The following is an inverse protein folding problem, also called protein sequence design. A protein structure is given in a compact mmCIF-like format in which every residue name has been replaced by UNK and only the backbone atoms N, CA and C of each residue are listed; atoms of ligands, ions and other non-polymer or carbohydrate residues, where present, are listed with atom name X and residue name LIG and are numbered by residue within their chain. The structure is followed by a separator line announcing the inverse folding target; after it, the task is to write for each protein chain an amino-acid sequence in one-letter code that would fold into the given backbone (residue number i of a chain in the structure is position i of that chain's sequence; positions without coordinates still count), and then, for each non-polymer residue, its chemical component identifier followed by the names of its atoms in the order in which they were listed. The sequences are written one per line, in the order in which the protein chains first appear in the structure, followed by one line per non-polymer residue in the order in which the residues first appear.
data_IF_746994855304
#
_entry.id   IF_746994855304
#
_cell.length_a   1.000
_cell.length_b   1.000
_cell.length_c   1.000
_cell.angle_alpha   90.00
_cell.angle_beta   90.00
_cell.angle_gamma   90.00
#
_symmetry.space_group_name_H-M   'P 1'
#
loop_
_entity.id
_entity.type
_entity.pdbx_description
1 polymer ?
#
# COMPACT_ATOMS: atom_id res chain seq x y z
N UNK A 1 12.43 -2.25 -23.28
CA UNK A 1 12.01 -3.22 -22.37
C UNK A 1 12.21 -2.28 -20.98
N UNK A 2 10.71 -2.85 -20.01
CA UNK A 2 10.53 -1.48 -19.14
C UNK A 2 12.08 -1.95 -17.62
N UNK A 3 12.46 -0.93 -17.16
CA UNK A 3 13.07 -1.10 -15.95
C UNK A 3 13.10 -2.29 -15.22
N UNK A 4 13.73 -2.67 -14.18
CA UNK A 4 13.13 -3.00 -13.36
C UNK A 4 11.88 -1.98 -12.29
N UNK A 5 12.33 -1.11 -12.28
CA UNK A 5 11.70 -0.06 -11.45
C UNK A 5 10.15 0.24 -12.21
N UNK A 6 10.20 0.47 -13.48
CA UNK A 6 8.85 0.63 -13.86
C UNK A 6 7.83 -0.87 -13.97
N UNK A 7 8.52 -2.07 -13.88
CA UNK A 7 7.41 -3.29 -13.13
C UNK A 7 7.00 -3.27 -11.82
N UNK A 8 8.30 -2.62 -10.59
CA UNK A 8 8.28 -2.62 -9.66
C UNK A 8 6.93 -1.26 -9.38
N UNK A 9 6.77 -0.46 -9.92
CA UNK A 9 6.12 0.55 -9.48
C UNK A 9 4.12 -0.04 -10.58
N UNK A 10 4.77 -0.91 -11.34
CA UNK A 10 3.33 -1.35 -12.20
C UNK A 10 2.80 -2.37 -10.74
N UNK A 11 3.30 -3.37 -10.34
CA UNK A 11 2.70 -3.93 -9.36
C UNK A 11 1.99 -3.19 -7.90
N UNK A 12 3.14 -2.14 -7.71
CA UNK A 12 2.64 -1.64 -6.26
C UNK A 12 1.38 -0.89 -7.16
N UNK A 13 1.14 -0.77 -8.00
CA UNK A 13 -0.05 0.02 -8.64
C UNK A 13 -1.05 -0.83 -7.81
N UNK A 14 -1.16 -2.15 -8.31
CA UNK A 14 -1.93 -3.17 -8.23
C UNK A 14 -2.10 -4.12 -7.51
N UNK A 15 -1.49 -4.01 -6.55
CA UNK A 15 -1.60 -4.27 -5.11
C UNK A 15 -2.35 -3.34 -4.66
N UNK A 16 -2.17 -2.21 -5.02
CA UNK A 16 -2.89 -0.33 -4.26
C UNK A 16 -4.52 -0.80 -4.86
N UNK A 17 -4.77 -0.72 -6.16
CA UNK A 17 -6.15 -1.31 -6.35
C UNK A 17 -6.76 -2.52 -5.54
N UNK A 18 -6.04 -3.62 -5.70
CA UNK A 18 -6.86 -4.77 -4.56
C UNK A 18 -6.81 -4.52 -3.24
N UNK A 19 -6.16 -3.68 -2.46
CA UNK A 19 -6.37 -3.26 -1.23
C UNK A 19 -7.22 -2.43 -1.09
N UNK A 20 -7.41 -1.62 -1.88
CA UNK A 20 -8.85 -0.43 -2.02
C UNK A 20 -9.74 -0.95 -1.80
N UNK A 21 -9.67 -2.10 -2.89
CA UNK A 21 -11.09 -2.70 -3.28
C UNK A 21 -11.09 -3.84 -1.41
N UNK A 22 -10.31 -4.36 -0.87
CA UNK A 22 -10.97 -4.51 0.24
C UNK A 22 -11.19 -4.27 1.30
N UNK A 23 -10.67 -2.85 1.49
CA UNK A 23 -11.44 -1.76 2.52
C UNK A 23 -12.71 -1.56 2.13
N UNK A 24 -13.40 -1.41 0.66
CA UNK A 24 -14.54 -0.81 0.31
C UNK A 24 -15.33 -1.83 1.23
N UNK A 25 -14.94 -3.32 0.86
CA UNK A 25 -15.62 -4.20 0.88
C UNK A 25 -15.93 -4.38 2.88
N UNK A 26 -14.64 -4.24 3.58
CA UNK A 26 -14.49 -4.46 4.91
C UNK A 26 -15.27 -3.47 5.46
N UNK A 27 -15.53 -1.93 4.79
CA UNK A 27 -16.12 -0.97 5.38
C UNK A 27 -17.84 -1.40 5.31
N UNK A 28 -17.89 -2.14 4.11
CA UNK A 28 -19.37 -2.21 3.82
C UNK A 28 -19.92 -3.38 4.57
N UNK A 29 -19.08 -3.96 5.50
CA UNK A 29 -19.05 -4.96 6.51
C UNK A 29 -19.45 -4.72 7.61
N UNK A 30 -19.05 -3.21 8.48
CA UNK A 30 -18.47 -2.82 9.44
C UNK A 30 -20.43 -2.58 10.27
N UNK A 31 -20.48 -4.10 10.56
CA UNK A 31 -21.64 -4.20 11.37
C UNK A 31 -21.73 -3.57 12.56
N UNK A 32 -20.45 -3.47 13.10
CA UNK A 32 -20.41 -3.00 14.65
C UNK A 32 -19.90 -1.18 14.83
N UNK A 33 -19.71 -0.66 13.93
CA UNK A 33 -19.19 0.80 13.70
C UNK A 33 -18.49 1.22 14.32
N UNK A 34 -17.03 0.00 14.13
CA UNK A 34 -15.85 0.85 14.23
C UNK A 34 -14.89 1.29 13.34
N UNK A 35 -15.49 2.17 12.39
CA UNK A 35 -14.67 2.82 11.66
C UNK A 35 -13.51 2.88 11.45
N UNK A 36 -12.60 3.94 11.66
CA UNK A 36 -11.21 3.85 11.29
C UNK A 36 -10.40 3.06 12.79
N UNK A 37 -10.85 2.04 13.66
CA UNK A 37 -10.63 0.95 14.22
C UNK A 37 -10.68 -0.06 14.13
N UNK A 38 -11.91 -0.15 12.63
CA UNK A 38 -12.13 -1.59 11.97
C UNK A 38 -10.54 -2.28 11.38
N UNK A 39 -10.47 -3.40 11.91
CA UNK A 39 -9.26 -4.43 11.93
C UNK A 39 -9.10 -4.73 10.34
N UNK A 40 -8.58 -4.72 9.23
CA UNK A 40 -8.36 -5.33 8.20
C UNK A 40 -6.97 -5.88 7.42
N UNK A 41 -7.35 -7.18 6.86
CA UNK A 41 -6.41 -7.62 6.53
C UNK A 41 -5.69 -7.28 4.92
N UNK A 42 -4.63 -6.88 4.70
CA UNK A 42 -4.85 -6.01 3.45
C UNK A 42 -3.66 -6.77 2.91
N UNK A 43 -3.35 -7.01 1.48
CA UNK A 43 -1.98 -7.72 0.99
C UNK A 43 -0.83 -6.74 1.14
N UNK A 44 0.42 -6.98 1.21
CA UNK A 44 1.93 -6.51 1.07
C UNK A 44 1.89 -5.63 -0.50
N UNK A 45 1.90 -4.29 -0.76
CA UNK A 45 2.43 -3.85 -1.66
C UNK A 45 3.51 -3.47 -2.25
N UNK A 46 4.80 -4.47 -1.96
CA UNK A 46 5.50 -4.45 -2.22
C UNK A 46 5.73 -4.39 -3.92
N UNK A 47 7.00 -4.30 -4.62
CA UNK A 47 6.94 -4.32 -5.98
C UNK A 47 6.87 -5.73 -6.71
N UNK A 48 6.85 -6.93 -5.38
CA UNK A 48 6.94 -7.99 -6.05
C UNK A 48 6.11 -8.97 -6.65
N UNK A 49 6.08 -9.51 -7.65
CA UNK A 49 4.44 -9.85 -8.26
C UNK A 49 3.66 -11.20 -7.71
N UNK A 50 4.76 -11.85 -7.07
CA UNK A 50 4.28 -12.56 -6.56
C UNK A 50 3.81 -12.82 -4.50
N UNK A 51 4.32 -11.93 -4.23
CA UNK A 51 3.56 -11.22 -2.38
C UNK A 51 2.40 -11.23 -2.38
N UNK A 52 2.35 -12.13 -1.72
CA UNK A 52 0.83 -12.61 -1.26
C UNK A 52 0.68 -12.31 0.55
N UNK A 53 1.79 -12.07 0.61
CA UNK A 53 1.75 -11.11 2.56
C UNK A 53 0.63 -10.75 2.71
N UNK A 54 0.06 -10.73 3.94
CA UNK A 54 -0.79 -10.18 4.59
C UNK A 54 -0.48 -9.45 5.88
N UNK A 55 -1.03 -8.00 6.28
CA UNK A 55 -0.76 -7.07 6.68
C UNK A 55 -2.37 -7.01 7.46
N UNK A 56 -2.08 -6.97 8.53
CA UNK A 56 -3.64 -6.51 9.82
C UNK A 56 -2.91 -5.19 9.94
N UNK A 57 -3.89 -4.37 9.81
CA UNK A 57 -3.89 -2.95 9.93
C UNK A 57 -5.45 -2.23 10.30
N UNK A 58 -5.42 -1.43 10.74
CA UNK A 58 -6.86 -0.53 11.11
C UNK A 58 -7.15 -0.10 9.46
N UNK A 59 -8.92 0.36 9.39
CA UNK A 59 -9.09 0.95 8.41
C UNK A 59 -8.25 2.77 8.52
N UNK A 60 -7.99 3.12 9.55
CA UNK A 60 -7.62 4.35 9.91
C UNK A 60 -6.11 4.27 9.61
N UNK A 61 -5.44 3.51 9.81
CA UNK A 61 -3.88 3.45 9.42
C UNK A 61 -3.66 3.24 7.80
N UNK A 62 -4.79 2.43 7.39
CA UNK A 62 -4.44 2.18 5.59
C UNK A 62 -4.92 3.47 5.28
N UNK A 63 -5.67 4.72 5.51
CA UNK A 63 -6.37 5.91 5.18
C UNK A 63 -5.24 6.87 5.37
N UNK A 64 -4.69 6.75 6.31
CA UNK A 64 -3.65 7.74 6.66
C UNK A 64 -2.32 7.70 6.01
N UNK A 65 -2.06 5.54 5.47
CA UNK A 65 -1.14 5.51 4.45
C UNK A 65 -1.42 6.47 3.24
N UNK A 66 -2.50 5.75 2.79
CA UNK A 66 -3.23 6.51 1.45
C UNK A 66 -3.68 8.00 0.93
N UNK A 67 -3.65 8.87 2.60
CA UNK A 67 -3.03 10.49 2.64
C UNK A 67 -2.08 10.88 1.33
N UNK A 68 -1.28 9.85 1.49
CA UNK A 68 0.11 10.06 0.45
C UNK A 68 -0.33 9.60 -0.85
N UNK A 69 -0.67 9.86 -2.15
CA UNK A 69 -0.21 8.60 -3.55
C UNK A 69 1.42 8.15 -3.41
N UNK A 70 2.14 8.40 -2.82
CA UNK A 70 3.17 8.10 -3.27
C UNK A 70 3.42 7.12 -1.81
N UNK A 71 2.87 6.94 -1.06
CA UNK A 71 2.79 5.94 0.14
C UNK A 71 2.63 4.70 -0.12
N UNK A 72 2.85 3.38 0.08
CA UNK A 72 2.88 2.07 0.26
C UNK A 72 2.74 1.16 1.53
N UNK A 73 2.17 0.26 2.09
CA UNK A 73 1.64 -0.40 3.49
C UNK A 73 3.39 -1.72 2.94
N UNK A 74 4.15 -2.10 3.55
CA UNK A 74 5.01 -3.19 2.88
C UNK A 74 4.90 -4.19 4.61
N UNK A 75 5.34 -5.31 3.96
CA UNK A 75 5.92 -5.95 5.80
C UNK A 75 7.32 -6.08 5.49
N UNK A 76 8.08 -6.20 6.58
CA UNK A 76 9.21 -5.99 7.06
C UNK A 76 10.08 -6.59 6.53
N UNK A 77 11.22 -6.24 5.74
CA UNK A 77 11.70 -7.07 4.91
C UNK A 77 11.73 -6.74 3.46
N UNK A 78 10.62 -6.50 2.98
CA UNK A 78 10.33 -6.46 1.69
C UNK A 78 10.25 -4.90 1.03
N UNK A 79 11.19 -3.76 1.84
CA UNK A 79 11.10 -2.78 1.57
C UNK A 79 12.69 -2.70 0.61
N UNK A 80 12.26 -1.97 -0.69
CA UNK A 80 13.24 -1.73 -1.79
C UNK A 80 13.91 -0.15 -1.24
N UNK A 81 14.66 -0.04 -0.99
CA UNK A 81 15.49 1.37 -0.63
C UNK A 81 16.02 2.06 -1.90
N UNK A 82 16.45 1.29 -3.20
CA UNK A 82 16.25 1.53 -4.48
C UNK A 82 15.02 2.18 -4.73
N UNK A 83 13.91 2.48 -4.49
CA UNK A 83 12.68 2.72 -5.33
C UNK A 83 11.85 3.72 -4.17
N UNK A 84 12.41 3.16 -3.00
CA UNK A 84 11.35 4.00 -1.73
C UNK A 84 12.03 4.26 -0.66
N UNK A 85 12.22 4.90 0.08
CA UNK A 85 12.03 5.49 1.63
C UNK A 85 11.41 4.83 2.91
N UNK A 86 11.56 4.22 3.55
CA UNK A 86 10.74 4.15 4.84
C UNK A 86 10.24 5.39 5.31
N UNK A 87 9.20 6.13 5.78
CA UNK A 87 8.99 6.70 6.49
C UNK A 87 8.29 6.83 7.78
N UNK A 88 7.65 5.81 8.02
CA UNK A 88 6.87 4.98 9.12
C UNK A 88 7.15 3.75 9.78
N UNK A 89 7.60 3.54 10.26
CA UNK A 89 7.85 1.41 11.16
C UNK A 89 6.65 1.68 11.94
N UNK A 90 6.09 0.53 11.73
CA UNK A 90 4.65 -0.42 13.19
C UNK A 90 5.64 -1.38 13.59
N UNK A 91 4.75 -2.17 14.54
CA UNK A 91 5.54 -3.43 14.81
C UNK A 91 5.09 -4.58 13.71
N UNK A 92 3.85 -4.11 13.17
CA UNK A 92 3.82 -5.21 11.78
C UNK A 92 3.96 -5.18 10.81
N UNK A 93 4.02 -3.33 10.30
CA UNK A 93 4.53 -3.12 8.58
C UNK A 93 5.18 -1.78 8.79
N UNK A 94 5.53 -1.83 7.36
CA UNK A 94 6.55 -0.55 7.41
C UNK A 94 5.54 0.78 6.15
N UNK A 95 5.16 1.44 6.07
CA UNK A 95 5.02 2.56 5.48
C UNK A 95 6.18 3.21 4.60
N UNK A 96 6.44 2.94 3.25
CA UNK A 96 7.29 3.04 2.48
C UNK A 96 7.04 4.27 1.31
N UNK A 97 7.60 5.12 1.17
CA UNK A 97 7.05 6.27 0.19
C UNK A 97 8.33 6.27 -0.98
N UNK A 98 7.85 6.54 -2.39
CA UNK A 98 8.39 6.25 -3.50
C UNK A 98 9.47 7.92 -3.41
N UNK A 99 10.53 7.40 -4.22
CA UNK A 99 11.26 8.73 -4.42
C UNK A 99 10.91 9.40 -6.04
N UNK A 100 10.94 10.68 -5.64
CA UNK A 100 10.47 11.43 -6.93
C UNK A 100 10.41 11.18 -8.48
N UNK A 101 11.46 10.22 -8.72
CA UNK A 101 11.53 9.95 -10.21
C UNK A 101 10.63 8.53 -10.44
N UNK A 102 9.96 8.08 -9.26
CA UNK A 102 9.09 6.64 -9.52
C UNK A 102 7.68 7.12 -8.91
N UNK A 103 7.72 8.33 -8.53
CA UNK A 103 6.09 8.73 -7.41
C UNK A 103 5.60 9.02 -8.56
N UNK A 104 6.20 9.69 -10.00
CA UNK A 104 4.51 9.54 -11.55
C UNK A 104 3.94 8.63 -11.25
N UNK A 105 4.22 7.39 -11.73
CA UNK A 105 3.47 6.57 -11.77
C UNK A 105 2.34 6.12 -11.03
N UNK A 106 3.15 6.31 -9.26
CA UNK A 106 2.30 5.93 -8.21
C UNK A 106 0.97 6.81 -7.97
N UNK A 107 1.24 8.32 -8.61
CA UNK A 107 0.33 9.81 -8.30
C UNK A 107 -0.55 9.40 -9.90
N UNK A 108 -0.34 9.18 -11.40
CA UNK A 108 -1.29 8.99 -11.83
C UNK A 108 -1.77 7.40 -12.09
N UNK A 109 -1.88 6.50 -11.54
CA UNK A 109 -2.42 5.70 -10.99
C UNK A 109 -3.03 5.26 -9.73
N UNK A 110 -3.19 6.88 -8.85
CA UNK A 110 -4.02 6.47 -8.13
C UNK A 110 -5.44 6.39 -7.64
N UNK A 111 -6.54 5.50 -7.44
CA UNK A 111 -7.81 5.33 -7.82
C UNK A 111 -8.63 6.48 -6.90
N UNK A 112 -8.03 7.26 -6.27
CA UNK A 112 -8.87 8.67 -5.37
C UNK A 112 -8.55 10.02 -5.89
N UNK A 113 -7.67 10.06 -7.18
CA UNK A 113 -7.64 11.68 -7.75
C UNK A 113 -8.65 11.76 -8.51
#
# INVERSE_FOLDING_TARGET
MPTNEEQVARNEVLFREFNERVEDVADGFDLRGEGDALPIEFVCECGQLDCLERIELTRGQYEAVRSDPRRFVVVPGHEDPRVARIVETHRRFLVAQKHDEAAEVAVDHDPRS
#
